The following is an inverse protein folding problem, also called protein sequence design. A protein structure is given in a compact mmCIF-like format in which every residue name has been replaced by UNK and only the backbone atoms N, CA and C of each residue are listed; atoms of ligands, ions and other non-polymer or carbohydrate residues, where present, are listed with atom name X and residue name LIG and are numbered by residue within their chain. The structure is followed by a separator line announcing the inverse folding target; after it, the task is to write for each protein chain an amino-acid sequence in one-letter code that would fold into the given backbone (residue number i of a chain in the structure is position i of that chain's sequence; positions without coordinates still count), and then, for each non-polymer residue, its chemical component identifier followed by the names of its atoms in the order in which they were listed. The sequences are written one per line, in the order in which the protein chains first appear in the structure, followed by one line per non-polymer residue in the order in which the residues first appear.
data_IF_887363371636
#
_entry.id   IF_887363371636
#
_cell.length_a   1.000
_cell.length_b   1.000
_cell.length_c   1.000
_cell.angle_alpha   90.00
_cell.angle_beta   90.00
_cell.angle_gamma   90.00
#
_symmetry.space_group_name_H-M   'P 1'
#
loop_
_entity.id
_entity.type
_entity.pdbx_description
1 polymer ?
#
# COMPACT_ATOMS: atom_id res chain seq x y z
N UNK A 1 0.17 4.08 -4.78
CA UNK A 1 -0.77 3.78 -4.31
C UNK A 1 -0.90 1.78 -5.35
N UNK A 2 -1.17 0.26 -3.67
CA UNK A 2 -0.72 -0.54 -4.14
C UNK A 2 -1.74 -1.29 -4.01
N UNK A 3 -2.75 -2.34 -5.06
CA UNK A 3 -3.32 -2.84 -4.21
C UNK A 3 -3.47 -4.01 -3.57
N UNK A 4 -3.60 -4.54 -2.24
CA UNK A 4 -2.98 -5.93 -1.95
C UNK A 4 -3.66 -6.88 -2.70
N UNK A 5 -4.75 -7.15 -2.93
CA UNK A 5 -5.49 -7.68 -3.83
C UNK A 5 -5.59 -7.84 -5.39
N UNK A 6 -4.49 -8.69 -5.45
CA UNK A 6 -4.31 -8.97 -7.38
C UNK A 6 -4.89 -9.46 -7.46
N UNK A 7 -5.59 -9.80 -9.23
CA UNK A 7 -5.72 -10.86 -9.46
C UNK A 7 -4.47 -11.55 -9.89
N UNK A 8 -4.78 -12.87 -9.41
CA UNK A 8 -3.32 -14.19 -9.98
C UNK A 8 -2.13 -13.97 -9.09
N UNK A 9 -2.24 -12.58 -8.42
CA UNK A 9 -0.98 -12.69 -6.90
C UNK A 9 -1.26 -11.71 -6.01
N UNK A 10 -0.51 -11.08 -5.22
CA UNK A 10 -0.46 -10.64 -3.94
C UNK A 10 0.08 -9.27 -4.21
N UNK A 11 -0.25 -8.10 -3.42
CA UNK A 11 0.56 -6.79 -2.99
C UNK A 11 1.82 -7.26 -2.12
N UNK A 12 1.88 -7.92 -1.40
CA UNK A 12 2.56 -8.35 -0.41
C UNK A 12 3.68 -8.84 -1.08
N UNK A 13 3.85 -9.80 -1.86
CA UNK A 13 4.82 -10.07 -2.71
C UNK A 13 5.32 -9.55 -4.04
N UNK A 14 4.66 -8.56 -4.92
CA UNK A 14 5.38 -7.83 -5.24
C UNK A 14 5.64 -6.20 -4.26
N UNK A 15 5.25 -6.19 -2.99
CA UNK A 15 6.59 -5.44 -2.43
C UNK A 15 7.83 -5.80 -2.13
N UNK A 16 7.80 -7.06 -1.82
CA UNK A 16 9.14 -7.83 -1.84
C UNK A 16 10.13 -8.01 -2.92
N UNK A 17 9.32 -8.12 -3.88
CA UNK A 17 10.46 -7.98 -5.40
C UNK A 17 10.36 -5.88 -5.59
N UNK A 18 9.68 -5.49 -5.39
CA UNK A 18 10.05 -4.12 -5.01
C UNK A 18 10.73 -3.39 -4.67
N UNK A 19 11.26 -3.92 -3.16
CA UNK A 19 12.18 -3.51 -2.24
C UNK A 19 13.04 -3.75 -2.71
N UNK A 20 13.80 -5.09 -3.65
CA UNK A 20 14.84 -5.55 -4.01
C UNK A 20 15.60 -4.71 -5.37
N UNK A 21 14.47 -4.17 -6.22
CA UNK A 21 14.75 -2.93 -6.55
C UNK A 21 15.59 -2.08 -6.46
N UNK A 22 16.55 -1.53 -6.49
CA UNK A 22 17.63 -0.21 -6.34
C UNK A 22 16.71 0.93 -6.78
N UNK A 23 15.87 1.18 -7.81
CA UNK A 23 15.91 2.65 -8.79
C UNK A 23 14.28 2.67 -8.12
N UNK A 24 13.25 1.44 -7.42
CA UNK A 24 11.65 1.72 -7.06
C UNK A 24 12.00 1.84 -5.68
N UNK A 25 13.09 0.70 -4.78
CA UNK A 25 13.11 0.51 -3.39
C UNK A 25 12.74 2.22 -2.45
N UNK A 26 12.87 3.17 -2.83
CA UNK A 26 12.73 4.50 -2.36
C UNK A 26 11.77 5.10 -2.94
N UNK A 27 11.06 4.95 -3.88
CA UNK A 27 9.48 5.23 -3.81
C UNK A 27 8.36 4.80 -2.55
N UNK A 28 7.79 5.96 -1.93
CA UNK A 28 6.98 5.71 -1.28
C UNK A 28 5.64 4.95 -1.77
N UNK A 29 5.46 4.07 -0.96
CA UNK A 29 4.18 2.68 -1.21
C UNK A 29 2.85 3.49 -0.05
N UNK A 30 1.58 3.19 -0.69
CA UNK A 30 0.54 3.40 0.27
C UNK A 30 0.00 2.12 -0.04
N UNK A 31 -0.57 1.26 0.79
CA UNK A 31 -1.30 -0.09 0.51
C UNK A 31 -2.80 0.30 0.48
N UNK A 32 -3.85 -0.41 -0.24
CA UNK A 32 -5.24 0.18 -0.49
C UNK A 32 -5.89 -0.99 -0.62
N UNK A 33 -6.91 -1.86 0.27
CA UNK A 33 -6.97 -3.13 0.73
C UNK A 33 -8.76 -3.40 0.78
N UNK A 34 -9.34 -4.54 0.70
CA UNK A 34 -10.60 -5.40 1.23
C UNK A 34 -10.32 -5.64 2.23
N UNK A 35 -9.16 -6.57 2.53
CA UNK A 35 -9.17 -6.75 3.95
C UNK A 35 -8.59 -6.04 5.18
N UNK A 36 -8.97 -5.91 6.22
CA UNK A 36 -8.72 -5.74 7.45
C UNK A 36 -7.80 -6.97 8.45
N UNK A 37 -6.79 -7.27 7.91
CA UNK A 37 -6.25 -8.79 8.31
C UNK A 37 -5.01 -8.29 9.36
N UNK A 38 -4.79 -8.28 10.55
CA UNK A 38 -3.32 -7.67 10.92
C UNK A 38 -2.35 -8.27 10.72
N UNK A 39 -1.88 -9.66 10.16
CA UNK A 39 -0.98 -10.75 9.92
C UNK A 39 -0.62 -9.97 8.56
N UNK A 40 -1.33 -9.37 7.13
CA UNK A 40 -1.16 -9.18 6.36
C UNK A 40 -0.81 -7.62 6.24
N UNK A 41 -1.34 -6.29 7.51
CA UNK A 41 -0.86 -5.44 8.04
C UNK A 41 0.43 -5.36 8.33
N UNK A 42 0.79 -5.85 9.84
CA UNK A 42 2.45 -6.32 10.03
C UNK A 42 3.19 -6.86 8.83
N UNK A 43 3.09 -7.42 8.34
CA UNK A 43 3.99 -7.61 7.04
C UNK A 43 4.21 -6.24 5.69
N UNK A 44 2.97 -5.77 5.51
CA UNK A 44 2.82 -4.88 5.07
C UNK A 44 4.22 -3.19 5.66
N UNK A 45 3.71 -2.98 6.75
CA UNK A 45 4.46 -2.55 7.32
C UNK A 45 5.91 -3.05 7.39
N UNK A 46 6.15 -3.91 8.00
CA UNK A 46 7.82 -4.52 7.61
C UNK A 46 8.17 -4.53 6.13
N UNK A 47 8.13 -4.25 5.51
CA UNK A 47 7.90 -4.00 3.95
C UNK A 47 8.22 -2.49 3.98
N UNK A 48 7.88 -1.79 4.49
CA UNK A 48 7.94 -0.23 4.88
C UNK A 48 6.83 0.30 4.06
N UNK A 49 5.89 0.19 3.81
CA UNK A 49 4.61 0.79 3.16
C UNK A 49 4.12 1.64 4.47
N UNK A 50 4.01 3.05 3.76
CA UNK A 50 3.96 4.09 4.54
C UNK A 50 2.40 3.97 5.38
N UNK A 51 0.90 3.33 4.71
CA UNK A 51 0.12 3.55 5.17
C UNK A 51 -1.24 2.25 4.82
N UNK A 52 -1.86 1.87 5.20
CA UNK A 52 -2.57 0.69 4.61
C UNK A 52 -4.44 1.26 5.08
N UNK A 53 -4.31 1.74 3.80
CA UNK A 53 -6.03 1.55 3.68
C UNK A 53 -6.90 1.04 3.26
N UNK A 54 -7.80 0.52 4.33
CA UNK A 54 -9.25 -0.27 4.19
C UNK A 54 -10.28 -0.04 2.90
N UNK A 55 -10.43 -0.18 2.45
CA UNK A 55 -11.30 0.38 0.88
C UNK A 55 -12.89 0.67 1.50
N UNK A 56 -13.36 0.22 2.12
CA UNK A 56 -14.52 0.11 3.08
C UNK A 56 -14.79 1.44 3.84
N UNK A 57 -13.56 2.25 3.83
CA UNK A 57 -13.55 2.81 5.51
C UNK A 57 -13.44 4.26 4.52
N UNK A 58 -13.47 4.20 3.84
CA UNK A 58 -12.84 5.92 2.64
C UNK A 58 -13.92 5.94 1.30
N UNK A 59 -14.41 7.08 1.18
CA UNK A 59 -15.05 7.67 -0.12
C UNK A 59 -14.17 7.86 -1.24
N UNK A 60 -14.04 8.04 -2.35
CA UNK A 60 -13.31 7.87 -3.49
C UNK A 60 -12.31 9.42 -2.92
N UNK A 61 -13.04 10.21 -2.95
CA UNK A 61 -12.47 11.70 -2.34
C UNK A 61 -11.64 11.60 -1.57
N UNK A 62 -11.85 10.98 -0.41
CA UNK A 62 -10.99 10.83 1.31
C UNK A 62 -9.60 10.56 0.51
N UNK A 63 -9.96 9.30 0.02
CA UNK A 63 -8.56 8.29 -0.78
C UNK A 63 -7.74 9.69 -1.63
N UNK A 64 -8.33 10.38 -2.17
CA UNK A 64 -7.60 11.33 -3.34
C UNK A 64 -6.90 11.86 -2.31
N UNK A 65 -7.66 12.88 -1.70
CA UNK A 65 -6.96 13.86 -0.24
C UNK A 65 -6.10 13.05 0.62
N UNK A 66 -6.00 12.15 0.61
CA UNK A 66 -5.00 11.39 1.63
C UNK A 66 -3.82 11.09 1.14
N UNK A 67 -4.24 10.44 -0.41
CA UNK A 67 -2.97 10.67 -1.32
C UNK A 67 -2.24 11.82 -1.61
N UNK A 68 -2.82 12.90 -1.68
CA UNK A 68 -2.56 14.22 -2.10
C UNK A 68 -1.38 14.79 -0.45
N UNK A 69 -1.80 14.24 0.49
CA UNK A 69 -1.16 14.29 1.55
C UNK A 69 0.12 14.41 1.74
N UNK A 70 0.69 13.22 1.01
CA UNK A 70 1.93 12.42 0.81
C UNK A 70 2.85 12.82 -0.68
N UNK A 71 1.60 14.08 -0.70
CA UNK A 71 2.42 14.49 -2.38
C UNK A 71 2.94 15.70 -1.99
N UNK A 72 1.99 16.58 -1.09
CA UNK A 72 2.67 17.47 -0.55
C UNK A 72 3.93 17.92 0.20
N UNK A 73 4.92 18.75 -0.58
CA UNK A 73 6.44 18.89 -0.67
C UNK A 73 6.08 20.23 0.92
#
# INVERSE_FOLDING_TARGET
LLDILLPRTNGIGFMEWFKKEKELSSIPVIAFSNYDDPKTKKEAAELGIKDYLIKTNYTPQEIVDKVKSYLKN
#
